data_IF_993422775370
#
_entry.id   IF_993422775370
#
_cell.length_a   1.000
_cell.length_b   1.000
_cell.length_c   1.000
_cell.angle_alpha   90.00
_cell.angle_beta   90.00
_cell.angle_gamma   90.00
#
_symmetry.space_group_name_H-M   'P 1'
#
loop_
_entity.id
_entity.type
_entity.pdbx_description
1 polymer ?
#
# COMPACT_ATOMS: atom_id res chain seq x y z
N UNK A 1 1.76 15.68 4.29
CA UNK A 1 1.41 14.39 3.49
C UNK A 1 -0.27 13.50 2.25
N UNK A 2 -1.28 14.34 2.86
CA UNK A 2 -2.25 14.03 2.28
C UNK A 2 -2.10 14.87 1.15
N UNK A 3 -1.86 16.73 1.18
CA UNK A 3 -1.90 17.08 -0.16
C UNK A 3 -0.56 17.00 -1.16
N UNK A 4 0.27 16.06 -1.04
CA UNK A 4 1.22 15.56 -1.85
C UNK A 4 1.24 14.18 -2.03
N UNK A 5 0.00 13.13 -1.34
CA UNK A 5 -0.61 12.41 -2.25
C UNK A 5 -1.93 12.87 -3.39
N UNK A 6 -2.26 13.90 -2.98
CA UNK A 6 -2.83 14.32 -4.18
C UNK A 6 -2.53 14.71 -5.07
N UNK A 7 -1.49 15.40 -4.88
CA UNK A 7 -0.45 16.64 -5.76
C UNK A 7 -0.10 14.82 -6.98
N UNK A 8 0.42 14.22 -5.96
CA UNK A 8 0.74 13.05 -7.03
C UNK A 8 0.42 12.52 -7.70
N UNK A 9 -0.73 12.22 -6.98
CA UNK A 9 -2.21 11.27 -7.71
C UNK A 9 -2.85 12.23 -9.29
N UNK A 10 -2.57 13.22 -8.88
CA UNK A 10 -3.30 14.95 -10.09
C UNK A 10 -2.37 14.85 -11.26
N UNK A 11 -0.67 14.56 -10.50
CA UNK A 11 0.39 14.76 -11.88
C UNK A 11 -0.14 13.88 -12.84
N UNK A 12 -0.17 14.08 -14.08
CA UNK A 12 -0.55 13.72 -15.03
C UNK A 12 0.86 13.05 -16.43
N UNK A 13 2.01 13.94 -15.74
CA UNK A 13 3.57 13.49 -16.42
C UNK A 13 3.73 12.11 -15.72
N UNK A 14 3.47 11.71 -14.62
CA UNK A 14 3.52 10.63 -14.05
C UNK A 14 2.87 9.08 -14.31
N UNK A 15 3.03 8.15 -15.05
CA UNK A 15 2.26 7.17 -15.67
C UNK A 15 2.57 6.11 -14.47
N UNK A 16 3.61 6.23 -13.28
CA UNK A 16 3.62 5.08 -12.15
C UNK A 16 3.60 5.33 -10.96
N UNK A 17 2.78 5.00 -10.41
CA UNK A 17 2.30 6.34 -8.60
C UNK A 17 2.44 5.57 -7.64
N UNK A 18 3.20 5.45 -6.98
CA UNK A 18 3.46 4.76 -5.53
C UNK A 18 3.03 5.44 -4.66
N UNK A 19 2.27 4.99 -3.56
CA UNK A 19 1.92 5.68 -2.13
C UNK A 19 2.07 4.65 -1.11
N UNK A 20 3.10 4.88 -0.45
CA UNK A 20 3.39 3.78 0.85
C UNK A 20 3.05 4.84 1.74
N UNK A 21 2.17 4.69 2.61
CA UNK A 21 1.13 5.38 3.95
C UNK A 21 0.79 4.48 4.92
N UNK A 22 0.74 5.31 6.47
CA UNK A 22 0.25 4.50 7.05
C UNK A 22 -1.53 3.74 7.41
N UNK A 23 -1.36 2.67 8.08
CA UNK A 23 -2.96 2.39 8.47
C UNK A 23 -3.72 3.57 8.87
N UNK A 24 -4.46 3.36 8.43
CA UNK A 24 -5.71 4.85 8.70
C UNK A 24 -5.27 6.23 8.49
N UNK A 25 -4.30 6.09 7.23
CA UNK A 25 -3.95 7.57 7.02
C UNK A 25 -5.22 8.05 5.87
N UNK A 26 -6.10 7.68 5.56
CA UNK A 26 -7.45 7.55 4.69
C UNK A 26 -6.92 7.70 3.01
N UNK A 27 -5.68 7.04 2.91
CA UNK A 27 -5.18 6.77 1.41
C UNK A 27 -6.40 5.87 0.43
N UNK A 28 -6.87 5.07 1.35
CA UNK A 28 -8.42 4.58 0.44
C UNK A 28 -9.42 5.78 0.22
N UNK A 29 -9.70 6.31 0.98
CA UNK A 29 -10.66 7.74 1.34
C UNK A 29 -10.53 8.80 0.28
N UNK A 30 -8.87 9.19 -0.09
CA UNK A 30 -8.76 9.81 -1.11
C UNK A 30 -8.37 9.17 -2.54
N UNK A 31 -7.83 8.12 -2.60
CA UNK A 31 -8.01 7.25 -4.34
C UNK A 31 -9.16 7.33 -4.42
N UNK A 32 -10.64 6.83 -3.55
CA UNK A 32 -11.90 7.04 -4.05
C UNK A 32 -12.42 8.06 -4.74
N UNK A 33 -12.08 9.25 -3.83
CA UNK A 33 -12.44 10.94 -4.26
C UNK A 33 -11.44 11.36 -5.48
N UNK A 34 -10.74 11.01 -5.95
CA UNK A 34 -9.67 10.59 -7.09
C UNK A 34 -10.47 10.20 -8.05
N UNK A 35 -10.91 8.63 -7.83
CA UNK A 35 -11.63 7.87 -9.26
C UNK A 35 -12.81 8.77 -9.31
N UNK A 36 -13.64 9.21 -8.95
CA UNK A 36 -14.60 9.79 -9.03
C UNK A 36 -14.47 10.95 -9.55
N UNK A 37 -13.78 12.13 -9.15
CA UNK A 37 -13.30 12.78 -9.59
C UNK A 37 -12.61 12.80 -11.46
N UNK A 38 -12.08 11.80 -11.68
CA UNK A 38 -11.11 11.19 -12.90
C UNK A 38 -12.71 10.66 -13.75
N UNK A 39 -13.63 10.02 -12.98
CA UNK A 39 -15.04 10.10 -14.08
C UNK A 39 -15.92 11.06 -14.31
N UNK A 40 -16.12 12.15 -13.62
CA UNK A 40 -16.50 13.24 -14.11
C UNK A 40 -15.65 14.25 -14.67
N UNK A 41 -14.60 13.88 -14.75
CA UNK A 41 -13.48 15.39 -15.69
C UNK A 41 -13.29 14.70 -16.73
N UNK A 42 -13.74 13.08 -16.90
CA UNK A 42 -13.86 12.31 -18.45
C UNK A 42 -14.33 11.38 -17.98
N UNK A 43 -15.72 11.01 -18.83
CA UNK A 43 -16.80 9.48 -18.80
C UNK A 43 -16.69 9.09 -19.67
N UNK A 44 -15.29 8.89 -20.32
CA UNK A 44 -14.65 7.56 -21.51
C UNK A 44 -13.62 7.06 -20.48
N UNK A 45 -13.49 7.51 -19.46
CA UNK A 45 -11.95 7.12 -18.91
C UNK A 45 -12.23 5.21 -18.33
N UNK A 46 -11.57 4.63 -19.02
CA UNK A 46 -11.97 2.94 -18.32
C UNK A 46 -11.14 2.82 -16.69
N UNK A 47 -10.85 2.74 -15.74
CA UNK A 47 -10.86 2.53 -14.45
C UNK A 47 -10.72 0.86 -14.00
N UNK A 48 -9.30 0.26 -14.00
CA UNK A 48 -9.55 -0.89 -13.64
C UNK A 48 -9.07 -0.78 -11.58
N UNK A 49 -9.87 -0.99 -10.94
CA UNK A 49 -9.93 -0.66 -9.95
C UNK A 49 -9.25 -2.26 -9.12
N UNK A 50 -8.14 -2.95 -8.62
CA UNK A 50 -7.93 -4.04 -7.85
C UNK A 50 -7.69 -3.54 -6.35
N UNK A 51 -8.54 -4.05 -5.58
CA UNK A 51 -8.35 -4.82 -3.95
C UNK A 51 -7.94 -5.79 -3.55
N UNK A 52 -7.72 -5.78 -2.13
CA UNK A 52 -7.49 -7.36 -1.88
C UNK A 52 -8.23 -8.40 -1.67
N UNK A 53 -9.43 -8.27 -1.27
CA UNK A 53 -10.57 -9.50 -1.77
C UNK A 53 -11.92 -8.98 -1.93
N UNK A 54 -12.46 -9.59 -2.53
CA UNK A 54 -14.10 -9.40 -3.29
C UNK A 54 -14.31 -8.78 -2.73
N UNK A 55 -14.65 -8.90 -1.47
CA UNK A 55 -15.85 -8.28 0.08
C UNK A 55 -14.82 -6.89 0.06
N UNK A 56 -13.62 -6.71 -0.10
CA UNK A 56 -13.34 -5.55 0.68
C UNK A 56 -13.59 -4.42 -0.53
N UNK A 57 -12.92 -5.11 -1.49
CA UNK A 57 -13.04 -4.63 -3.27
C UNK A 57 -14.51 -4.07 -3.23
N UNK A 58 -15.63 -4.68 -3.23
CA UNK A 58 -16.62 -4.37 -3.19
C UNK A 58 -17.07 -3.39 -2.71
N UNK A 59 -16.89 -3.38 -0.97
CA UNK A 59 -17.21 -2.27 -0.41
C UNK A 59 -16.97 -0.88 -0.96
N UNK A 60 -15.33 -1.03 -1.17
CA UNK A 60 -14.57 0.23 -1.96
C UNK A 60 -15.53 0.76 -3.12
N UNK A 61 -15.90 -0.09 -4.01
CA UNK A 61 -16.10 0.11 -5.08
C UNK A 61 -18.11 0.57 -5.49
N UNK A 62 -18.90 0.27 -4.18
CA UNK A 62 -19.84 1.14 -3.94
C UNK A 62 -20.05 2.06 -3.03
N UNK A 63 -18.77 2.02 -2.29
CA UNK A 63 -18.47 3.36 -1.88
C UNK A 63 -18.25 4.48 -2.96
N UNK A 64 -17.72 4.19 -4.04
CA UNK A 64 -16.86 5.20 -5.16
C UNK A 64 -18.39 5.21 -6.07
N UNK A 65 -19.64 4.37 -6.02
CA UNK A 65 -20.90 4.24 -6.67
C UNK A 65 -21.73 5.48 -5.76
N UNK A 66 -21.63 5.19 -4.88
CA UNK A 66 -22.24 6.03 -3.83
C UNK A 66 -22.01 7.77 -3.78
N UNK A 67 -20.93 7.74 -4.21
CA UNK A 67 -20.78 9.17 -3.92
C UNK A 67 -21.04 9.96 -5.61
N UNK A 68 -20.93 9.38 -6.53
CA UNK A 68 -21.55 9.92 -7.69
C UNK A 68 -22.92 9.48 -7.73
N UNK A 69 -23.59 8.97 -6.89
CA UNK A 69 -25.22 8.95 -6.65
C UNK A 69 -25.27 10.54 -5.59
N UNK A 70 -24.62 11.02 -4.89
CA UNK A 70 -24.40 11.82 -4.11
C UNK A 70 -25.43 13.24 -4.74
N UNK A 71 -26.39 13.92 -3.90
CA UNK A 71 -27.26 14.61 -4.88
C UNK A 71 -26.70 15.87 -5.02
N UNK A 72 -25.30 15.81 -4.86
CA UNK A 72 -24.68 17.42 -4.90
C UNK A 72 -23.52 17.29 -6.18
N UNK A 73 -23.45 15.85 -6.20
CA UNK A 73 -23.17 15.63 -7.52
C UNK A 73 -24.08 15.17 -9.00
N UNK A 74 -25.00 14.75 -8.93
CA UNK A 74 -26.28 14.23 -9.58
C UNK A 74 -26.79 16.04 -9.92
N UNK A 75 -26.53 17.21 -9.19
CA UNK A 75 -27.30 18.84 -9.15
C UNK A 75 -26.00 19.17 -10.11
N UNK A 76 -24.89 18.91 -9.93
CA UNK A 76 -23.96 19.73 -10.67
C UNK A 76 -23.33 18.77 -11.61
N UNK A 77 -23.47 17.87 -12.29
CA UNK A 77 -22.72 16.77 -13.49
C UNK A 77 -23.63 15.53 -14.03
N UNK A 78 -25.37 16.08 -13.55
CA UNK A 78 -26.49 15.27 -13.84
C UNK A 78 -26.28 13.88 -13.50
N UNK A 79 -27.42 13.07 -14.05
CA UNK A 79 -27.30 11.73 -13.39
C UNK A 79 -26.23 10.95 -13.71
N UNK A 80 -25.49 10.36 -13.34
CA UNK A 80 -24.47 9.28 -13.23
C UNK A 80 -25.03 7.54 -13.64
N UNK A 81 -26.24 7.31 -13.58
CA UNK A 81 -26.47 5.84 -13.88
C UNK A 81 -26.32 5.72 -15.00
N UNK A 82 -25.86 4.81 -15.80
CA UNK A 82 -25.72 4.32 -17.08
C UNK A 82 -26.38 2.92 -17.32
N UNK A 83 -26.23 2.54 -18.71
CA UNK A 83 -27.07 1.24 -18.73
C UNK A 83 -26.51 -0.18 -17.76
N UNK A 84 -25.04 -0.09 -17.62
CA UNK A 84 -24.60 -0.96 -16.60
C UNK A 84 -24.08 -0.18 -15.60
N UNK A 85 -24.98 -0.85 -14.13
CA UNK A 85 -24.70 -0.27 -12.94
C UNK A 85 -24.37 -1.28 -11.90
N UNK A 86 -23.71 -2.18 -12.25
CA UNK A 86 -23.73 -2.96 -11.19
C UNK A 86 -22.81 -3.13 -10.10
N UNK A 87 -22.21 -3.41 -8.94
CA UNK A 87 -21.28 -3.28 -7.66
C UNK A 87 -19.95 -3.14 -8.19
N UNK A 88 -19.17 -3.91 -8.70
CA UNK A 88 -18.17 -4.09 -8.94
C UNK A 88 -17.81 -3.36 -10.81
N UNK A 89 -18.50 -3.63 -11.38
CA UNK A 89 -18.87 -2.86 -12.68
C UNK A 89 -19.88 -1.79 -13.06
N UNK A 90 -19.34 -0.93 -13.21
CA UNK A 90 -20.48 -0.02 -13.82
C UNK A 90 -20.02 1.09 -15.20
N UNK A 91 -21.03 1.83 -16.11
CA UNK A 91 -20.23 2.62 -17.07
C UNK A 91 -21.72 3.94 -16.85
N UNK A 92 -21.17 5.29 -16.75
CA UNK A 92 -21.67 6.72 -16.62
C UNK A 92 -22.54 7.12 -17.55
N UNK A 93 -23.77 7.56 -17.77
CA UNK A 93 -24.45 8.31 -18.05
C UNK A 93 -23.96 8.91 -19.48
N UNK A 94 -23.05 9.45 -18.66
CA UNK A 94 -22.43 10.51 -19.65
C UNK A 94 -21.50 10.29 -20.87
N UNK A 95 -20.76 8.59 -20.61
CA UNK A 95 -19.86 8.41 -21.27
C UNK A 95 -20.78 8.51 -22.79
N UNK A 96 -19.78 8.77 -23.99
CA UNK A 96 -20.20 9.19 -25.38
C UNK A 96 -19.48 8.00 -26.20
N UNK A 97 -18.35 7.16 -26.19
CA UNK A 97 -17.50 6.59 -26.57
C UNK A 97 -18.05 5.07 -26.37
N UNK A 98 -18.78 4.39 -27.37
CA UNK A 98 -19.62 3.30 -27.28
C UNK A 98 -19.42 1.99 -27.61
N UNK A 99 -17.98 2.23 -28.28
CA UNK A 99 -17.15 1.50 -28.68
C UNK A 99 -16.18 0.72 -27.87
N UNK A 100 -15.70 0.76 -26.52
CA UNK A 100 -15.12 0.67 -25.77
C UNK A 100 -15.53 -0.34 -24.91
N UNK A 101 -14.52 -1.56 -25.20
CA UNK A 101 -15.20 -2.82 -24.29
C UNK A 101 -15.05 -2.52 -23.00
N UNK A 102 -14.20 -2.27 -22.45
CA UNK A 102 -14.49 -2.25 -20.54
C UNK A 102 -15.75 -1.08 -20.37
N UNK A 103 -16.36 -1.23 -19.28
CA UNK A 103 -17.10 -0.48 -18.40
C UNK A 103 -16.04 0.96 -18.33
N UNK A 104 -17.10 2.01 -17.50
CA UNK A 104 -16.28 3.20 -17.00
C UNK A 104 -15.62 2.96 -15.86
N UNK A 105 -15.90 2.15 -14.64
CA UNK A 105 -15.09 1.34 -13.62
C UNK A 105 -14.88 -0.42 -13.88
N UNK A 106 -14.42 -0.83 -13.17
CA UNK A 106 -14.26 -2.06 -13.35
C UNK A 106 -13.37 -2.22 -11.76
N UNK A 107 -13.61 -3.19 -10.58
CA UNK A 107 -13.67 -3.99 -9.58
C UNK A 107 -12.69 -5.38 -9.82
N UNK A 108 -11.64 -5.52 -9.47
CA UNK A 108 -11.48 -6.57 -9.21
C UNK A 108 -10.61 -7.07 -8.00
N UNK A 109 -10.61 -8.43 -7.88
CA UNK A 109 -9.46 -8.75 -6.19
C UNK A 109 -8.37 -9.49 -7.27
N UNK A 110 -7.34 -9.28 -5.86
CA UNK A 110 -5.93 -10.19 -5.97
C UNK A 110 -6.21 -11.89 -6.28
N UNK A 111 -7.57 -12.11 -5.36
CA UNK A 111 -8.00 -13.35 -5.91
C UNK A 111 -8.34 -13.74 -7.52
N UNK A 112 -8.84 -12.68 -8.10
CA UNK A 112 -9.86 -12.91 -9.31
C UNK A 112 -9.12 -11.56 -10.84
N UNK A 113 -7.79 -11.45 -10.50
CA UNK A 113 -7.18 -10.66 -11.38
C UNK A 113 -8.09 -10.44 -12.75
N UNK A 114 -7.83 -9.62 -13.02
CA UNK A 114 -8.35 -9.33 -14.50
C UNK A 114 -7.44 -10.16 -15.86
N UNK A 115 -8.13 -11.15 -16.19
CA UNK A 115 -7.25 -11.65 -17.91
C UNK A 115 -6.64 -10.71 -18.57
N UNK A 116 -7.89 -9.65 -18.94
CA UNK A 116 -7.60 -9.01 -20.06
C UNK A 116 -8.09 -7.27 -19.83
N UNK A 117 -8.35 -6.64 -21.24
CA UNK A 117 -8.94 -5.15 -21.24
C UNK A 117 -7.53 -4.06 -21.69
N UNK A 118 -7.76 -3.04 -21.79
CA UNK A 118 -7.21 -2.25 -21.51
C UNK A 118 -7.95 -0.42 -20.62
N UNK A 119 -7.18 -0.40 -19.59
CA UNK A 119 -7.27 0.85 -19.08
C UNK A 119 -6.75 2.37 -18.79
N UNK A 120 -7.23 3.05 -18.43
CA UNK A 120 -6.60 4.40 -18.74
C UNK A 120 -6.05 4.44 -17.36
N UNK A 121 -6.65 4.12 -16.47
CA UNK A 121 -5.84 4.44 -15.08
C UNK A 121 -6.20 2.83 -14.25
N UNK A 122 -5.13 2.02 -14.10
CA UNK A 122 -5.14 0.74 -13.02
C UNK A 122 -4.68 1.08 -11.68
N UNK A 123 -5.31 0.28 -10.64
CA UNK A 123 -4.94 1.29 -9.54
C UNK A 123 -5.17 -0.01 -8.16
N UNK A 124 -4.03 -0.38 -7.52
CA UNK A 124 -3.70 -1.42 -6.50
C UNK A 124 -4.16 -0.90 -5.05
N UNK A 125 -5.33 -1.03 -4.63
CA UNK A 125 -5.30 -0.30 -2.98
C UNK A 125 -5.39 -1.68 -2.26
N UNK A 126 -4.10 -1.55 -1.21
CA UNK A 126 -4.05 -2.33 -0.77
C UNK A 126 -4.22 -3.65 -1.14
N UNK A 127 -2.94 -3.72 -2.00
CA UNK A 127 -3.33 -5.13 -2.95
C UNK A 127 -2.47 -5.95 -2.44
N UNK A 128 -1.48 -6.15 -1.26
CA UNK A 128 -1.15 -6.99 -0.31
C UNK A 128 -1.52 -6.98 1.07
N UNK A 129 -1.30 -8.12 1.59
CA UNK A 129 -1.33 -8.46 3.01
C UNK A 129 -0.60 -9.20 3.90
N UNK A 130 -0.72 -9.55 5.23
CA UNK A 130 -0.19 -10.73 5.67
C UNK A 130 0.52 -11.92 5.81
N UNK A 131 -0.69 -11.96 4.92
CA UNK A 131 -1.46 -13.72 4.02
C UNK A 131 -0.18 -13.63 3.15
N UNK A 132 -0.39 -12.40 2.00
CA UNK A 132 0.06 -12.52 0.96
C UNK A 132 1.57 -12.64 1.07
N UNK A 133 2.44 -12.10 2.00
CA UNK A 133 3.88 -11.96 2.67
C UNK A 133 4.08 -12.96 3.20
N UNK A 134 3.19 -14.25 3.93
CA UNK A 134 3.94 -15.04 5.08
C UNK A 134 4.86 -15.79 4.78
N UNK A 135 4.97 -16.38 3.15
CA UNK A 135 6.04 -17.41 2.74
C UNK A 135 6.50 -16.60 1.76
N UNK A 136 7.91 -17.00 1.36
CA UNK A 136 8.56 -16.71 0.16
C UNK A 136 8.16 -16.88 -1.03
N UNK A 137 7.02 -18.59 -0.99
CA UNK A 137 6.54 -18.77 -2.27
C UNK A 137 4.73 -17.50 -2.32
N UNK A 138 4.38 -17.28 -1.74
CA UNK A 138 3.60 -16.38 -1.64
C UNK A 138 3.63 -14.82 -2.16
N UNK A 139 4.70 -14.50 -1.39
CA UNK A 139 5.65 -13.15 -1.70
C UNK A 139 5.99 -13.36 -3.00
N UNK A 140 6.42 -14.26 -3.95
CA UNK A 140 6.80 -14.11 -5.23
C UNK A 140 5.68 -14.57 -6.06
N UNK A 141 4.33 -15.04 -5.80
CA UNK A 141 3.16 -15.53 -6.20
C UNK A 141 2.63 -13.99 -6.12
N UNK A 142 2.24 -13.59 -5.63
CA UNK A 142 1.99 -11.97 -5.48
C UNK A 142 3.23 -10.71 -6.30
N UNK A 143 4.34 -11.11 -6.56
CA UNK A 143 5.16 -10.19 -7.76
C UNK A 143 4.95 -10.40 -9.28
N UNK A 144 4.86 -11.56 -9.11
CA UNK A 144 4.62 -12.26 -10.45
C UNK A 144 3.34 -12.00 -10.68
N UNK A 145 2.01 -12.06 -9.86
CA UNK A 145 1.01 -11.52 -10.11
C UNK A 145 0.80 -10.08 -11.10
N UNK A 146 1.59 -9.37 -10.12
CA UNK A 146 1.82 -7.86 -10.40
C UNK A 146 2.04 -7.63 -11.41
N UNK A 147 3.16 -8.54 -12.22
CA UNK A 147 3.49 -8.29 -13.37
C UNK A 147 2.66 -8.42 -14.71
N UNK A 148 1.65 -9.42 -14.32
CA UNK A 148 0.81 -9.65 -15.25
C UNK A 148 -0.38 -8.53 -15.48
N UNK A 149 -0.24 -7.29 -14.03
CA UNK A 149 -1.44 -6.34 -14.29
C UNK A 149 -0.87 -5.30 -15.05
N UNK A 150 0.28 -5.20 -15.28
CA UNK A 150 1.16 -4.31 -15.96
C UNK A 150 0.62 -3.96 -17.48
N UNK A 151 0.42 -5.17 -18.26
CA UNK A 151 -0.11 -4.87 -19.51
C UNK A 151 -1.66 -4.43 -19.91
N UNK A 152 -2.03 -4.64 -18.55
CA UNK A 152 -4.05 -3.49 -18.85
C UNK A 152 -3.86 -2.17 -18.99
N UNK A 153 -2.56 -1.73 -18.94
CA UNK A 153 -2.44 -0.41 -18.69
C UNK A 153 -2.37 0.05 -20.24
N UNK A 154 -3.16 1.13 -20.67
CA UNK A 154 -3.60 1.28 -22.09
C UNK A 154 -2.27 2.76 -22.46
N UNK A 155 -1.86 2.83 -24.00
CA UNK A 155 -0.65 3.57 -24.24
C UNK A 155 -0.97 4.97 -23.22
N UNK A 156 0.05 5.62 -22.71
CA UNK A 156 -0.20 6.73 -22.09
C UNK A 156 -1.37 6.56 -20.70
N UNK A 157 -1.56 5.56 -20.18
CA UNK A 157 -2.29 5.14 -19.11
C UNK A 157 -1.74 5.49 -17.80
N UNK A 158 -2.28 5.24 -16.63
CA UNK A 158 -1.27 5.66 -15.36
C UNK A 158 -1.76 4.13 -14.53
N UNK A 159 -0.63 3.71 -13.64
CA UNK A 159 -0.64 3.03 -12.84
C UNK A 159 -0.58 3.60 -11.64
N UNK A 160 -1.30 3.23 -10.59
CA UNK A 160 -1.05 3.72 -9.31
C UNK A 160 -1.16 2.08 -8.14
N UNK A 161 -0.18 2.64 -7.42
CA UNK A 161 -0.09 1.20 -6.14
C UNK A 161 -0.57 2.33 -5.16
N UNK A 162 -1.07 1.91 -4.49
CA UNK A 162 -1.29 2.51 -3.22
C UNK A 162 -1.52 1.15 -1.99
N UNK A 163 -0.63 1.29 -0.63
CA UNK A 163 -0.36 0.43 0.55
C UNK A 163 0.77 0.85 1.57
N UNK A 164 0.54 -0.68 2.30
CA UNK A 164 1.25 -0.23 3.47
C UNK A 164 2.32 -1.46 3.61
N UNK A 165 3.65 -1.21 4.38
CA UNK A 165 4.64 -2.47 4.23
C UNK A 165 4.08 -3.30 4.99
N UNK A 166 4.76 -4.35 4.45
CA UNK A 166 4.17 -5.76 5.50
C UNK A 166 5.26 -6.58 5.33
N UNK A 167 6.44 -6.41 4.76
CA UNK A 167 7.72 -7.21 4.39
C UNK A 167 9.12 -6.45 3.65
N UNK A 168 9.72 -6.78 4.55
CA UNK A 168 11.11 -6.38 3.92
C UNK A 168 11.63 -6.40 2.20
N UNK A 169 11.08 -7.61 1.82
CA UNK A 169 11.15 -8.17 0.86
C UNK A 169 9.46 -8.25 -0.05
N UNK A 170 8.55 -7.22 0.30
CA UNK A 170 7.27 -7.36 -0.51
C UNK A 170 6.93 -6.24 -1.87
N UNK A 171 5.74 -6.23 -2.39
CA UNK A 171 6.03 -6.00 -3.68
C UNK A 171 6.61 -4.32 -3.49
N UNK A 172 5.42 -3.89 -2.28
CA UNK A 172 5.91 -2.46 -2.40
C UNK A 172 7.12 -1.58 -2.17
N UNK A 173 8.44 -2.77 -1.11
CA UNK A 173 9.94 -2.92 -1.57
C UNK A 173 10.34 -2.52 -2.75
N UNK A 174 9.93 -3.32 -3.65
CA UNK A 174 10.36 -3.87 -5.10
C UNK A 174 10.04 -3.05 -5.60
N UNK A 175 8.75 -2.28 -5.59
CA UNK A 175 8.37 -0.83 -6.81
C UNK A 175 9.14 0.29 -6.07
N UNK A 176 9.39 0.37 -4.67
CA UNK A 176 10.37 1.67 -4.57
C UNK A 176 11.85 1.69 -4.93
N UNK A 177 12.13 0.90 -5.17
CA UNK A 177 13.34 0.33 -5.85
C UNK A 177 13.46 0.59 -6.95
N UNK A 178 12.76 0.27 -7.89
CA UNK A 178 12.21 0.20 -9.48
C UNK A 178 12.17 0.95 -9.99
N UNK A 179 13.44 1.56 -10.90
CA UNK A 179 13.20 2.87 -11.96
C UNK A 179 12.15 3.15 -12.45
N UNK A 180 10.51 2.55 -12.94
CA UNK A 180 9.52 3.10 -13.10
C UNK A 180 8.73 3.86 -12.22
N UNK A 181 8.55 3.90 -11.09
CA UNK A 181 8.16 4.23 -10.19
C UNK A 181 9.30 5.59 -9.62
N UNK A 182 9.97 6.14 -10.11
CA UNK A 182 11.41 6.79 -9.89
C UNK A 182 11.00 7.88 -11.34
N UNK A 183 11.57 9.37 -10.28
CA UNK A 183 11.59 9.91 -11.84
C UNK A 183 12.37 10.03 -13.02
N UNK A 184 12.28 10.92 -14.33
CA UNK A 184 10.95 11.50 -14.50
C UNK A 184 9.61 10.84 -14.97
N UNK A 185 9.82 9.51 -14.98
CA UNK A 185 8.44 8.54 -15.62
C UNK A 185 7.85 8.20 -14.24
N UNK A 186 8.11 8.17 -12.91
CA UNK A 186 6.85 7.72 -11.70
C UNK A 186 7.43 8.78 -11.11
N UNK A 187 6.93 8.49 -9.89
CA UNK A 187 6.62 9.52 -8.37
C UNK A 187 6.22 8.56 -7.35
N UNK A 188 7.35 9.07 -5.93
CA UNK A 188 6.50 8.33 -5.03
C UNK A 188 6.37 9.44 -3.69
N UNK A 189 5.37 8.54 -3.02
CA UNK A 189 5.20 9.26 -1.87
C UNK A 189 4.74 8.04 -0.64
N UNK A 190 6.22 8.19 -0.07
CA UNK A 190 6.64 7.33 1.10
C UNK A 190 6.34 7.95 2.20
N UNK A 191 5.43 7.62 2.79
CA UNK A 191 6.03 8.52 4.52
C UNK A 191 5.06 7.03 5.99
N UNK A 192 5.63 7.36 6.87
CA UNK A 192 5.34 7.33 8.31
C UNK A 192 4.28 7.36 9.14
N UNK A 193 4.28 7.37 10.07
CA UNK A 193 2.82 8.45 11.15
C UNK A 193 3.43 9.29 11.09
N UNK A 194 5.29 9.73 11.47
CA UNK A 194 5.77 10.73 11.97
C UNK A 194 6.57 10.13 13.54
N UNK A 195 6.39 9.18 13.78
CA UNK A 195 6.54 8.93 15.24
C UNK A 195 8.08 7.75 15.09
N UNK A 196 8.61 7.68 15.95
CA UNK A 196 9.67 6.60 16.86
C UNK A 196 9.30 5.82 17.62
N UNK A 197 8.94 4.63 17.86
CA UNK A 197 9.07 3.34 19.16
C UNK A 197 10.44 3.84 20.26
N UNK A 198 10.33 4.21 21.25
CA UNK A 198 11.65 4.52 22.34
C UNK A 198 11.15 3.62 23.35
N UNK A 199 11.77 3.00 24.33
CA UNK A 199 12.22 1.97 25.14
C UNK A 199 12.20 3.27 26.44
N UNK A 200 11.98 3.32 27.07
CA UNK A 200 11.87 4.26 28.23
C UNK A 200 13.22 3.42 29.86
N UNK A 201 13.49 3.85 30.35
CA UNK A 201 14.78 3.15 31.49
C UNK A 201 13.52 2.16 32.15
N UNK A 202 12.86 2.42 32.54
CA UNK A 202 11.78 1.46 33.27
C UNK A 202 11.46 0.11 32.11
N UNK A 203 12.28 0.13 31.20
CA UNK A 203 11.84 -1.27 29.74
C UNK A 203 9.94 -0.59 29.70
N UNK A 204 9.48 -0.04 29.40
CA UNK A 204 8.29 0.53 29.12
C UNK A 204 8.69 1.25 27.41
N UNK A 205 7.69 0.62 26.43
CA UNK A 205 7.66 1.08 24.85
C UNK A 205 6.82 2.36 25.00
N UNK A 206 6.82 3.35 24.21
CA UNK A 206 6.52 4.75 23.66
C UNK A 206 7.00 5.01 22.71
N UNK A 207 6.09 6.14 22.42
CA UNK A 207 6.44 7.34 20.90
C UNK A 207 6.62 8.16 21.53
N UNK A 208 7.93 8.58 20.59
CA UNK A 208 8.14 9.98 20.50
C UNK A 208 8.14 10.53 19.00
N UNK A 209 7.30 12.02 19.24
CA UNK A 209 7.10 12.41 17.72
C UNK A 209 8.66 13.38 17.20
N UNK A 210 8.84 13.05 16.08
CA UNK A 210 9.88 13.25 15.04
C UNK A 210 10.22 14.87 14.72
N UNK A 211 11.15 15.20 14.53
CA UNK A 211 11.21 17.01 14.64
C UNK A 211 10.29 17.11 13.04
N UNK A 212 10.02 16.43 12.18
CA UNK A 212 9.14 16.32 11.51
C UNK A 212 7.51 16.54 11.32
N UNK A 213 7.15 16.41 13.02
CA UNK A 213 6.14 16.13 13.46
C UNK A 213 5.37 15.02 12.88
N UNK A 214 3.79 14.82 13.32
CA UNK A 214 2.86 14.12 12.86
C UNK A 214 2.34 14.41 11.52
N UNK A 215 2.77 13.11 11.03
CA UNK A 215 2.33 13.04 8.92
C UNK A 215 0.79 13.62 8.91
N UNK A 216 -0.19 12.28 9.93
CA UNK A 216 -1.34 13.23 9.29
C UNK A 216 -1.91 13.39 10.64
N UNK A 217 -2.21 14.91 11.19
CA UNK A 217 -2.74 14.94 12.48
C UNK A 217 -3.87 14.29 12.81
N UNK A 218 -4.92 13.35 12.59
CA UNK A 218 -6.01 12.71 13.23
C UNK A 218 -5.42 11.15 13.63
N UNK A 219 -3.63 10.89 13.31
CA UNK A 219 -3.09 9.90 14.08
C UNK A 219 -2.58 10.51 15.52
N UNK A 220 -2.88 10.76 16.26
CA UNK A 220 -2.16 12.01 17.44
C UNK A 220 -1.57 10.58 17.97
N UNK A 221 -0.52 11.59 18.86
CA UNK A 221 0.52 10.88 19.31
C UNK A 221 0.03 9.72 20.58
N UNK A 222 -0.91 10.31 21.21
CA UNK A 222 -1.77 9.39 22.13
C UNK A 222 -2.76 8.40 21.71
N UNK A 223 -3.39 8.54 20.46
CA UNK A 223 -3.99 7.38 20.10
C UNK A 223 -2.81 6.24 19.07
N UNK A 224 -2.13 6.38 18.84
CA UNK A 224 -0.79 6.24 18.39
C UNK A 224 -0.07 4.76 19.40
N UNK A 225 0.25 5.76 20.56
CA UNK A 225 0.33 5.05 21.94
C UNK A 225 -0.52 4.00 22.65
N UNK A 226 -1.80 4.27 22.53
CA UNK A 226 -2.78 3.44 22.84
C UNK A 226 -2.83 2.26 21.86
N UNK A 227 -2.55 2.44 20.64
CA UNK A 227 -1.99 1.44 19.47
C UNK A 227 -0.94 0.69 19.65
N UNK A 228 0.10 0.90 19.90
CA UNK A 228 1.54 0.56 20.39
C UNK A 228 1.23 -0.46 21.47
N UNK A 229 0.49 0.10 22.71
CA UNK A 229 0.37 -1.13 23.78
C UNK A 229 -0.32 -1.86 23.80
N UNK A 230 -1.58 -1.40 23.01
CA UNK A 230 -2.44 -2.79 22.59
C UNK A 230 -1.68 -3.78 21.94
N UNK A 231 -0.67 -3.57 20.33
CA UNK A 231 -0.57 -4.49 19.83
C UNK A 231 0.91 -4.92 20.63
N UNK A 232 1.61 -4.09 21.74
CA UNK A 232 2.70 -4.65 22.44
C UNK A 232 2.47 -5.93 23.41
N UNK A 233 1.03 -5.33 24.32
CA UNK A 233 0.21 -6.86 25.10
C UNK A 233 0.02 -8.29 24.36
N UNK A 234 -0.19 -8.17 22.59
CA UNK A 234 -0.15 -9.29 22.14
C UNK A 234 1.51 -9.79 21.78
N UNK A 235 2.41 -8.81 21.67
CA UNK A 235 3.92 -9.55 21.21
C UNK A 235 3.68 -8.98 19.93
N UNK A 236 3.05 -8.25 19.56
CA UNK A 236 2.46 -7.41 17.91
C UNK A 236 3.66 -6.40 17.48
N UNK A 237 4.39 -5.98 18.19
CA UNK A 237 4.95 -4.80 18.35
C UNK A 237 5.51 -4.64 16.77
N UNK A 238 6.29 -5.36 16.13
CA UNK A 238 6.54 -5.55 14.72
C UNK A 238 5.63 -5.24 13.42
N UNK A 239 4.32 -5.80 14.33
CA UNK A 239 3.06 -4.96 13.11
C UNK A 239 2.63 -4.00 13.36
N UNK A 240 3.01 -3.22 14.80
CA UNK A 240 2.77 -1.99 15.00
C UNK A 240 3.95 -0.88 13.56
N UNK A 241 5.27 -1.53 14.03
CA UNK A 241 6.32 -0.80 12.93
C UNK A 241 5.75 -0.86 11.54
N UNK A 242 5.67 -1.91 10.84
CA UNK A 242 5.15 -2.26 9.70
C UNK A 242 3.85 -1.18 9.41
N UNK A 243 2.69 -1.31 10.37
CA UNK A 243 1.76 -0.63 9.87
C UNK A 243 1.75 0.83 10.11
N UNK A 244 2.33 1.43 11.29
CA UNK A 244 1.99 2.83 11.66
C UNK A 244 3.90 3.36 10.81
N UNK A 245 4.78 3.19 11.44
CA UNK A 245 5.95 3.76 10.32
C UNK A 245 6.51 3.35 9.34
N UNK A 246 5.58 1.91 8.79
CA UNK A 246 6.48 1.70 7.48
C UNK A 246 7.58 0.88 7.29
N UNK A 247 7.86 0.77 8.40
CA UNK A 247 9.62 0.31 8.80
C UNK A 247 8.86 -0.94 8.79
N UNK A 248 9.50 -2.04 7.38
CA UNK A 248 9.60 -3.57 7.69
C UNK A 248 11.01 -3.54 8.40
N UNK A 249 10.04 -4.51 9.56
CA UNK A 249 10.83 -5.93 10.43
C UNK A 249 11.66 -6.74 9.50
N UNK A 250 12.90 -7.00 9.42
CA UNK A 250 13.08 -8.51 8.66
C UNK A 250 12.81 -9.88 9.45
N UNK A 251 11.86 -10.57 8.37
CA UNK A 251 11.97 -12.47 9.61
C UNK A 251 12.70 -12.73 10.13
N UNK A 252 14.37 -12.65 9.84
CA UNK A 252 15.25 -13.09 10.59
C UNK A 252 15.53 -12.32 11.60
N UNK A 253 14.90 -11.15 12.07
CA UNK A 253 15.20 -10.11 12.77
C UNK A 253 14.63 -10.63 14.24
N UNK A 254 13.41 -11.22 14.34
CA UNK A 254 12.78 -11.98 15.10
C UNK A 254 13.53 -12.71 15.99
N UNK A 255 13.97 -14.13 15.57
CA UNK A 255 15.10 -14.65 16.37
C UNK A 255 15.87 -13.77 17.08
N UNK A 256 16.75 -13.20 16.66
CA UNK A 256 18.08 -12.42 16.88
C UNK A 256 17.92 -10.52 16.67
N UNK A 257 17.23 -10.61 18.04
CA UNK A 257 17.31 -8.99 18.05
C UNK A 257 18.47 -8.62 18.67
N UNK A 258 18.96 -7.18 18.09
CA UNK A 258 19.87 -6.64 18.19
C UNK A 258 20.36 -6.46 20.46
N UNK A 259 19.20 -6.31 20.88
CA UNK A 259 18.88 -6.12 21.56
C UNK A 259 19.32 -7.02 22.97
N UNK A 260 19.34 -8.59 22.15
CA UNK A 260 20.01 -9.43 22.85
C UNK A 260 21.43 -9.83 22.77
N UNK A 261 22.43 -9.07 22.00
CA UNK A 261 23.92 -8.67 21.53
C UNK A 261 24.33 -7.74 22.34
N UNK A 262 25.02 -7.83 23.52
CA UNK A 262 25.71 -6.80 24.13
C UNK A 262 27.01 -6.78 23.10
N UNK A 263 28.01 -5.58 23.29
CA UNK A 263 29.10 -5.33 22.50
C UNK A 263 30.09 -5.49 23.56
N UNK A 264 30.59 -6.14 23.16
CA UNK A 264 32.03 -6.87 24.09
C UNK A 264 33.24 -5.94 23.68
N UNK A 265 33.74 -5.10 24.58
CA UNK A 265 34.88 -4.04 23.96
C UNK A 265 35.79 -5.36 23.70
N UNK A 266 36.76 -4.40 22.90
CA UNK A 266 37.99 -5.09 22.11
C UNK A 266 38.99 -5.62 23.15
N UNK A 267 39.42 -6.72 23.35
CA UNK A 267 39.96 -7.09 24.14
C UNK A 267 39.96 -7.47 25.72
N UNK A 268 38.49 -7.66 25.67
CA UNK A 268 37.37 -8.09 26.92
C UNK A 268 37.89 -10.01 27.34
N UNK A 269 38.41 -10.35 28.16
CA UNK A 269 38.39 -11.39 28.77
C UNK A 269 37.81 -12.42 28.34
N UNK A 270 37.61 -13.49 27.46
CA UNK A 270 37.01 -14.21 26.95
C UNK A 270 37.16 -15.67 27.41
N UNK A 271 37.85 -15.84 28.48
CA UNK A 271 38.74 -16.76 29.09
C UNK A 271 37.27 -17.72 29.98
N UNK A 272 36.39 -17.01 30.17
CA UNK A 272 35.26 -17.48 31.28
C UNK A 272 33.87 -18.50 30.22
N UNK A 273 34.36 -18.01 28.69
CA UNK A 273 33.41 -17.83 27.75
C UNK A 273 33.50 -19.29 26.93
N UNK A 274 32.47 -19.66 26.77
CA UNK A 274 32.59 -21.24 25.94
C UNK A 274 32.58 -20.49 24.52
N UNK A 275 33.10 -21.15 23.58
CA UNK A 275 33.47 -20.67 22.30
C UNK A 275 32.50 -21.31 21.68
N UNK A 276 31.62 -20.64 20.77
CA UNK A 276 30.87 -22.00 19.87
C UNK A 276 30.78 -21.30 18.49
N UNK A 277 31.19 -21.91 17.35
CA UNK A 277 31.73 -21.81 16.24
C UNK A 277 30.33 -22.20 15.55
N UNK A 278 29.67 -21.51 14.93
CA UNK A 278 28.21 -22.25 14.27
C UNK A 278 28.90 -21.68 12.90
N UNK A 279 29.35 -22.62 11.50
CA UNK A 279 29.73 -23.14 10.24
C UNK A 279 28.09 -23.53 9.50
N UNK A 280 27.70 -22.22 8.91
CA UNK A 280 26.46 -22.55 7.65
C UNK A 280 27.08 -23.58 6.45
N UNK A 281 27.46 -24.77 6.68
CA UNK A 281 27.55 -25.39 5.65
C UNK A 281 26.73 -25.90 4.48
N UNK A 282 25.29 -24.55 4.20
CA UNK A 282 24.69 -24.63 3.39
C UNK A 282 24.50 -23.85 1.99
N UNK A 283 25.81 -24.63 1.28
CA UNK A 283 26.62 -24.34 0.00
C UNK A 283 25.63 -24.92 -0.86
N UNK A 284 24.36 -23.93 -1.47
CA UNK A 284 23.55 -24.60 -2.22
C UNK A 284 23.94 -24.03 -3.65
N UNK A 285 25.53 -24.97 -3.62
CA UNK A 285 25.35 -25.53 -5.48
C UNK A 285 24.54 -25.49 -5.94
N UNK A 286 23.89 -24.77 -7.25
CA UNK A 286 23.09 -24.92 -8.05
C UNK A 286 22.16 -23.78 -8.01
N UNK A 287 22.65 -22.92 -9.80
CA UNK A 287 22.87 -24.20 -10.45
C UNK A 287 21.76 -23.68 -11.50
#
# INVERSE_FOLDING_TARGET
KTQEIISLLDDRSKQFKLVKAPRESRKSSILQGFVVRQILLNPNTRICYIGRTDDITRGKALAIRSRLEDQRVVELFGEQHGDKWEEMEFTVAARTERGLQNATFTAFSQDSPPTGGRFNIVILDDYIDDKNVSTPAQNKKSKDNFALLQPLVARGGVLIVVGTTWADDDLYSDLEANQLFAPPQGGQVICGAGVRVITNIDGRMDLEVLETGLTFPHLTKDYLTQKLHGMARKGQTDHFCRQYLNEATSRTSTMFRRQYFRDCAWGADMSALSGYCLTDTAVSLEG
#
